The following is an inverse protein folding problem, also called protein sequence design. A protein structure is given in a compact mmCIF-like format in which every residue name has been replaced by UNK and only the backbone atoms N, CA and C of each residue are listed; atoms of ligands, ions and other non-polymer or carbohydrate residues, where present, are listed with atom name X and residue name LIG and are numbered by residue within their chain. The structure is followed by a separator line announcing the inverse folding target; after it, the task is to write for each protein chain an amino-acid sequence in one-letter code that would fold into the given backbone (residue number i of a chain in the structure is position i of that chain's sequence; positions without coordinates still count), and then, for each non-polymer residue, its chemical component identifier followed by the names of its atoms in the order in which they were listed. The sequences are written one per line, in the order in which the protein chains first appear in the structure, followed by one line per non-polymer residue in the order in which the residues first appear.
data_IF_060595956028
#
_entry.id   IF_060595956028
#
_cell.length_a   1.000
_cell.length_b   1.000
_cell.length_c   1.000
_cell.angle_alpha   90.00
_cell.angle_beta   90.00
_cell.angle_gamma   90.00
#
_symmetry.space_group_name_H-M   'P 1'
#
loop_
_entity.id
_entity.type
_entity.pdbx_description
1 polymer ?
#
# COMPACT_ATOMS: atom_id res chain seq x y z
N UNK A 1 -6.84 6.72 -8.06
CA UNK A 1 -6.15 5.70 -7.29
C UNK A 1 -5.01 4.80 -7.83
N UNK A 2 -3.91 5.24 -6.96
CA UNK A 2 -2.68 4.74 -7.42
C UNK A 2 -2.53 3.22 -6.88
N UNK A 3 -2.37 1.85 -8.11
CA UNK A 3 -2.29 0.73 -7.56
C UNK A 3 -1.14 -0.19 -7.57
N UNK A 4 -0.27 -0.21 -6.46
CA UNK A 4 0.99 -0.74 -6.79
C UNK A 4 1.07 -2.28 -6.66
N UNK A 5 2.04 -2.76 -7.39
CA UNK A 5 2.21 -4.38 -7.33
C UNK A 5 3.43 -5.10 -6.82
N UNK A 6 3.51 -6.27 -6.66
CA UNK A 6 4.19 -7.26 -5.81
C UNK A 6 5.36 -7.19 -6.19
N UNK A 7 6.17 -7.76 -5.12
CA UNK A 7 7.41 -8.33 -5.48
C UNK A 7 7.37 -9.05 -7.03
N UNK A 8 8.54 -8.85 -7.65
CA UNK A 8 8.53 -10.20 -8.79
C UNK A 8 7.50 -9.96 -10.23
N UNK A 9 6.83 -8.64 -9.95
CA UNK A 9 5.86 -8.25 -10.77
C UNK A 9 6.28 -6.94 -11.38
N UNK A 10 5.58 -6.20 -12.51
CA UNK A 10 4.96 -4.72 -12.73
C UNK A 10 4.23 -4.26 -13.01
N UNK A 11 3.81 -3.14 -13.51
CA UNK A 11 2.67 -2.23 -14.01
C UNK A 11 1.64 -3.09 -14.49
N UNK A 12 1.95 -4.36 -14.80
CA UNK A 12 0.59 -5.10 -16.18
C UNK A 12 -0.05 -5.88 -15.12
N UNK A 13 0.87 -6.61 -14.09
CA UNK A 13 0.22 -7.54 -12.96
C UNK A 13 -0.95 -7.00 -12.60
N UNK A 14 -1.74 -5.78 -11.68
CA UNK A 14 -2.74 -5.79 -11.96
C UNK A 14 -3.86 -6.19 -12.88
N UNK A 15 -3.34 -5.71 -14.15
CA UNK A 15 -4.12 -5.69 -15.55
C UNK A 15 -4.62 -6.99 -16.22
N UNK A 16 -3.50 -7.94 -15.88
CA UNK A 16 -2.94 -9.76 -16.61
C UNK A 16 -3.60 -10.26 -15.24
N UNK A 17 -3.01 -10.10 -14.23
CA UNK A 17 -3.52 -11.12 -12.97
C UNK A 17 -4.37 -10.56 -12.20
N UNK A 18 -4.56 -9.29 -11.63
CA UNK A 18 -5.11 -9.46 -11.48
C UNK A 18 -6.61 -8.69 -11.28
N UNK A 19 -6.86 -8.73 -12.97
CA UNK A 19 -7.88 -7.72 -13.43
C UNK A 19 -8.71 -6.47 -12.46
N UNK A 20 -8.02 -5.72 -12.30
CA UNK A 20 -8.47 -4.73 -11.78
C UNK A 20 -9.48 -4.08 -12.37
N UNK A 21 -8.91 -4.05 -13.76
CA UNK A 21 -9.73 -3.44 -15.05
C UNK A 21 -11.11 -3.63 -14.60
N UNK A 22 -11.50 -5.26 -14.96
CA UNK A 22 -12.80 -5.37 -14.80
C UNK A 22 -13.17 -5.56 -13.26
N UNK A 23 -12.48 -5.68 -12.23
CA UNK A 23 -13.45 -5.26 -10.85
C UNK A 23 -13.68 -4.14 -10.71
N UNK A 24 -12.83 -2.76 -10.94
CA UNK A 24 -13.18 -1.68 -10.79
C UNK A 24 -14.77 -1.19 -11.90
N UNK A 25 -14.68 -1.71 -13.05
CA UNK A 25 -15.70 -1.60 -14.46
C UNK A 25 -17.22 -2.01 -13.80
N UNK A 26 -16.86 -3.24 -13.29
CA UNK A 26 -18.02 -4.19 -12.93
C UNK A 26 -18.24 -3.03 -11.49
N UNK A 27 -17.43 -2.77 -10.34
CA UNK A 27 -18.57 -1.67 -9.09
C UNK A 27 -19.19 -0.56 -9.52
N UNK A 28 -17.97 -0.01 -10.55
CA UNK A 28 -19.14 1.36 -11.18
C UNK A 28 -20.29 0.98 -11.99
N UNK A 29 -20.04 0.18 -12.91
CA UNK A 29 -21.81 -0.46 -13.21
C UNK A 29 -22.91 -0.52 -12.53
N UNK A 30 -22.47 -1.12 -11.35
CA UNK A 30 -23.31 -1.53 -10.35
C UNK A 30 -23.69 -0.40 -9.59
N UNK A 31 -22.98 0.76 -9.59
CA UNK A 31 -22.99 1.76 -8.37
C UNK A 31 -22.50 1.91 -7.05
N UNK A 32 -21.16 0.98 -6.64
CA UNK A 32 -20.44 0.77 -5.97
C UNK A 32 -19.83 1.59 -5.57
N UNK A 33 -18.90 1.86 -6.38
CA UNK A 33 -17.84 2.44 -6.19
C UNK A 33 -17.99 3.57 -7.74
N UNK A 34 -17.43 4.93 -6.90
CA UNK A 34 -17.29 6.39 -7.91
C UNK A 34 -16.03 5.99 -9.24
N UNK A 35 -16.82 6.29 -10.39
CA UNK A 35 -15.64 6.56 -11.39
C UNK A 35 -14.03 6.89 -10.96
N UNK A 36 -13.29 6.39 -11.45
CA UNK A 36 -11.95 7.02 -10.68
C UNK A 36 -10.75 6.24 -12.08
N UNK A 37 -9.96 7.05 -12.00
CA UNK A 37 -8.64 6.92 -12.92
C UNK A 37 -7.62 5.98 -11.50
N UNK A 38 -7.49 4.72 -12.36
CA UNK A 38 -6.16 3.86 -11.70
C UNK A 38 -5.22 4.18 -12.11
N UNK A 39 -3.80 4.56 -11.83
CA UNK A 39 -2.27 4.26 -11.65
C UNK A 39 -1.44 3.72 -11.57
N UNK A 40 -0.99 2.83 -12.32
CA UNK A 40 -0.07 1.26 -12.13
C UNK A 40 1.13 2.03 -13.10
N UNK A 41 1.85 2.04 -11.31
CA UNK A 41 3.43 2.50 -11.74
C UNK A 41 4.70 1.11 -11.85
N UNK A 42 5.42 1.30 -12.19
CA UNK A 42 6.53 0.33 -12.17
C UNK A 42 7.44 0.74 -10.60
N UNK A 43 7.12 -0.01 -9.45
CA UNK A 43 7.91 0.31 -8.32
C UNK A 43 9.05 -0.06 -7.97
N UNK A 44 9.45 -0.50 -8.98
CA UNK A 44 11.15 -0.69 -8.90
C UNK A 44 12.51 0.27 -9.03
N UNK A 45 11.83 1.69 -7.93
CA UNK A 45 12.77 2.62 -9.00
C UNK A 45 14.20 2.71 -8.01
N UNK A 46 15.07 3.53 -8.72
CA UNK A 46 16.56 3.72 -8.74
C UNK A 46 16.66 5.29 -8.97
N UNK A 47 17.63 5.86 -8.20
CA UNK A 47 18.25 7.03 -8.71
C UNK A 47 19.19 7.40 -9.88
N UNK A 48 19.17 8.20 -10.52
CA UNK A 48 20.04 8.15 -11.67
C UNK A 48 21.13 7.56 -11.65
N UNK A 49 21.91 7.01 -12.17
CA UNK A 49 23.32 6.71 -12.02
C UNK A 49 23.64 5.36 -10.79
N UNK A 50 22.57 5.42 -10.16
CA UNK A 50 23.36 3.84 -9.07
C UNK A 50 22.98 3.07 -9.94
N UNK A 51 24.22 1.85 -9.14
CA UNK A 51 23.89 0.24 -10.14
C UNK A 51 22.91 -0.21 -9.06
N UNK A 52 22.86 -1.05 -9.47
CA UNK A 52 21.44 -2.13 -8.83
C UNK A 52 22.33 -3.09 -7.83
N UNK A 53 21.61 -3.13 -6.60
CA UNK A 53 22.39 -3.78 -5.62
C UNK A 53 22.69 -5.40 -5.59
N UNK A 54 24.17 -5.50 -5.40
CA UNK A 54 24.67 -7.06 -5.58
C UNK A 54 23.79 -8.09 -4.42
N UNK A 55 22.50 -8.29 -4.36
CA UNK A 55 21.87 -9.16 -3.15
C UNK A 55 21.94 -10.50 -3.62
N UNK A 56 23.28 -10.93 -4.79
CA UNK A 56 23.73 -12.73 -5.18
C UNK A 56 24.07 -13.49 -3.50
N UNK A 57 22.81 -14.31 -3.10
CA UNK A 57 23.52 -15.01 -2.04
C UNK A 57 22.59 -14.43 -0.64
N UNK A 58 22.22 -13.60 -0.60
CA UNK A 58 21.88 -12.70 0.41
C UNK A 58 20.32 -13.10 1.01
N UNK A 59 20.21 -13.38 2.37
CA UNK A 59 19.19 -14.14 2.71
C UNK A 59 18.02 -12.99 2.73
N UNK A 60 16.84 -13.36 1.98
CA UNK A 60 15.68 -12.40 2.64
C UNK A 60 15.55 -12.06 4.08
N UNK A 61 15.60 -10.56 3.83
CA UNK A 61 15.35 -10.22 5.20
C UNK A 61 16.94 -9.79 6.04
N UNK A 62 18.18 -10.00 5.23
CA UNK A 62 19.52 -9.60 5.02
C UNK A 62 19.39 -8.19 5.83
N UNK A 63 20.58 -6.99 6.23
CA UNK A 63 20.51 -6.03 6.34
C UNK A 63 20.74 -5.37 5.09
N UNK A 64 21.39 -6.25 4.10
CA UNK A 64 21.77 -5.64 2.72
C UNK A 64 21.08 -5.85 2.14
N UNK A 65 20.05 -6.81 2.14
CA UNK A 65 18.42 -6.51 1.31
C UNK A 65 17.47 -5.46 2.10
N UNK A 66 17.38 -5.65 3.14
CA UNK A 66 16.84 -4.52 3.89
C UNK A 66 17.18 -2.97 3.62
N UNK A 67 18.39 -3.11 3.55
CA UNK A 67 18.65 -1.33 2.82
C UNK A 67 17.98 -1.40 1.44
N UNK A 68 18.66 -2.51 0.53
CA UNK A 68 18.19 -1.88 -0.76
C UNK A 68 16.70 -1.83 -0.82
N UNK A 69 15.86 -2.58 -0.13
CA UNK A 69 14.24 -2.23 0.13
C UNK A 69 13.91 -1.00 0.43
N UNK A 70 15.05 -0.29 1.41
CA UNK A 70 14.60 1.05 1.64
C UNK A 70 15.07 2.20 0.90
N UNK A 71 15.97 1.76 -0.12
CA UNK A 71 16.51 2.97 -1.29
C UNK A 71 15.54 2.71 -2.23
N UNK A 72 15.37 1.49 -2.83
CA UNK A 72 14.33 1.46 -3.58
C UNK A 72 12.72 2.41 -3.20
N UNK A 73 12.43 1.87 -1.68
CA UNK A 73 11.40 2.53 -1.74
C UNK A 73 11.10 4.54 -1.52
N UNK A 74 12.50 4.29 -0.76
CA UNK A 74 12.68 6.24 -1.18
C UNK A 74 12.96 6.46 -2.77
N UNK A 75 13.27 5.76 -3.42
CA UNK A 75 13.50 6.46 -4.90
C UNK A 75 12.22 6.71 -5.56
N UNK A 76 11.14 5.29 -5.49
CA UNK A 76 9.91 4.84 -5.56
C UNK A 76 8.65 6.14 -5.25
N UNK A 77 9.06 7.06 -3.88
CA UNK A 77 8.34 7.86 -3.60
C UNK A 77 8.57 9.29 -3.84
N UNK A 78 10.60 9.62 -4.39
CA UNK A 78 10.51 10.70 -5.17
C UNK A 78 9.82 10.77 -6.11
N UNK A 79 9.82 9.61 -6.79
CA UNK A 79 9.44 9.23 -8.34
C UNK A 79 7.74 9.74 -8.65
N UNK A 80 7.54 9.33 -7.49
CA UNK A 80 5.39 8.80 -7.20
C UNK A 80 4.85 10.81 -6.91
N UNK A 81 6.29 11.55 -5.94
CA UNK A 81 5.01 12.29 -5.36
C UNK A 81 5.77 13.70 -6.12
N UNK A 82 7.09 13.84 -6.54
CA UNK A 82 7.82 14.92 -7.16
C UNK A 82 7.32 14.78 -8.76
N UNK A 83 7.04 13.47 -9.54
CA UNK A 83 7.35 13.46 -10.97
C UNK A 83 5.63 12.58 -11.78
N UNK A 84 5.08 11.33 -11.20
CA UNK A 84 4.06 10.70 -11.45
C UNK A 84 2.61 11.80 -10.79
N UNK A 85 2.61 11.62 -9.66
CA UNK A 85 1.78 12.61 -9.13
C UNK A 85 1.19 13.96 -10.07
N UNK A 86 2.15 14.75 -10.14
CA UNK A 86 2.00 16.39 -11.13
C UNK A 86 2.00 15.81 -12.19
N UNK A 87 2.50 14.89 -13.22
CA UNK A 87 2.07 14.69 -14.37
C UNK A 87 1.07 13.93 -14.00
N UNK A 88 -0.08 13.35 -13.65
CA UNK A 88 -1.40 12.46 -13.70
C UNK A 88 -2.07 13.85 -13.58
N UNK A 89 -1.83 14.62 -12.64
CA UNK A 89 -3.23 15.87 -12.01
C UNK A 89 -2.53 16.66 -13.44
N UNK A 90 -1.33 17.48 -14.22
CA UNK A 90 -1.94 17.91 -15.33
C UNK A 90 -1.95 17.71 -16.53
N UNK A 91 -1.88 15.81 -16.78
CA UNK A 91 -2.44 15.85 -17.79
C UNK A 91 -3.98 14.90 -17.95
N UNK A 92 -4.39 15.01 -16.90
CA UNK A 92 -5.62 13.89 -16.74
C UNK A 92 -6.74 14.59 -16.03
N UNK A 93 -7.99 14.56 -16.08
CA UNK A 93 -8.98 15.38 -15.50
C UNK A 93 -9.30 14.44 -14.13
N UNK A 94 -8.28 14.95 -13.35
CA UNK A 94 -8.11 14.40 -11.68
C UNK A 94 -8.94 15.56 -10.89
N UNK A 95 -8.98 15.38 -9.48
CA UNK A 95 -9.52 16.30 -8.81
C UNK A 95 -8.21 15.93 -7.61
N UNK A 96 -7.51 17.26 -7.81
CA UNK A 96 -6.18 16.91 -7.36
C UNK A 96 -5.81 17.65 -6.64
N UNK A 97 -6.66 17.00 -5.16
CA UNK A 97 -6.46 17.12 -3.58
C UNK A 97 -5.94 15.85 -3.47
N UNK A 98 -6.02 15.81 -1.80
CA UNK A 98 -5.75 14.36 -0.94
C UNK A 98 -6.88 13.68 -0.55
N UNK A 99 -7.96 14.71 -0.21
CA UNK A 99 -9.46 13.65 -0.36
C UNK A 99 -9.96 13.00 -1.67
N UNK A 100 -9.75 12.99 -2.69
CA UNK A 100 -9.65 12.44 -3.97
C UNK A 100 -8.61 11.80 -4.12
N UNK A 101 -7.21 11.04 -3.48
CA UNK A 101 -6.15 10.64 -3.71
C UNK A 101 -6.28 9.37 -2.65
N UNK A 102 -5.99 8.35 -3.53
CA UNK A 102 -5.82 7.11 -3.09
C UNK A 102 -4.62 6.28 -3.24
N UNK A 103 -3.24 5.49 -2.12
CA UNK A 103 -3.01 4.95 -2.44
C UNK A 103 -2.95 3.22 -2.41
N UNK A 104 -3.15 2.30 -2.57
CA UNK A 104 -3.34 0.91 -2.35
C UNK A 104 -2.11 -0.18 -3.05
N UNK A 105 -1.50 -0.98 -2.35
CA UNK A 105 -1.11 -2.42 -3.17
C UNK A 105 -1.09 -3.66 -2.45
N UNK A 106 -0.95 -4.41 -2.99
CA UNK A 106 -0.33 -5.61 -2.55
C UNK A 106 1.44 -6.48 -2.43
N UNK A 107 1.35 -7.04 -1.38
CA UNK A 107 2.58 -7.45 -0.80
C UNK A 107 3.62 -6.41 -0.72
N UNK A 108 4.72 -6.18 -1.87
CA UNK A 108 5.75 -5.13 -1.92
C UNK A 108 5.23 -3.94 -1.87
N UNK A 109 4.26 -3.54 -2.96
CA UNK A 109 3.69 -2.81 -3.30
C UNK A 109 2.28 -1.92 -1.94
N UNK A 110 2.33 -2.98 -1.42
CA UNK A 110 0.87 -2.84 0.10
C UNK A 110 1.86 -2.18 1.24
N UNK A 111 3.52 -2.60 1.30
CA UNK A 111 4.29 -1.56 2.00
C UNK A 111 4.84 -0.71 1.36
N UNK A 112 4.60 -0.46 0.14
CA UNK A 112 5.14 1.04 -0.27
C UNK A 112 4.11 1.57 -0.07
N UNK A 113 2.74 1.68 -0.20
CA UNK A 113 1.74 2.02 0.18
C UNK A 113 1.55 2.44 1.41
N UNK A 114 1.71 2.09 2.80
CA UNK A 114 1.84 2.18 3.90
C UNK A 114 2.99 3.36 4.45
N UNK A 115 4.28 3.07 3.74
CA UNK A 115 5.46 4.09 3.85
C UNK A 115 4.95 5.38 3.50
N UNK A 116 5.19 4.91 2.05
CA UNK A 116 4.51 6.64 1.15
C UNK A 116 3.40 7.20 2.01
N UNK A 117 2.29 7.08 2.31
CA UNK A 117 1.19 7.39 2.42
C UNK A 117 1.17 8.16 3.51
N UNK A 118 1.87 7.01 5.16
CA UNK A 118 2.08 7.75 5.85
C UNK A 118 2.74 8.80 5.97
N UNK A 119 3.67 9.05 5.52
CA UNK A 119 4.52 10.00 5.06
C UNK A 119 4.42 11.18 4.44
N UNK A 120 3.36 11.06 3.52
CA UNK A 120 3.08 11.74 2.92
C UNK A 120 0.87 12.01 3.13
N UNK A 121 0.68 12.43 4.42
CA UNK A 121 -0.59 12.98 4.70
C UNK A 121 -1.00 14.14 4.08
N UNK A 122 -0.20 14.96 3.40
CA UNK A 122 -0.65 15.77 3.11
C UNK A 122 -1.22 15.75 1.05
N UNK A 123 -0.42 14.44 0.68
CA UNK A 123 -1.03 14.15 -0.62
C UNK A 123 -2.10 13.05 -0.54
N UNK A 124 -2.40 12.39 0.19
CA UNK A 124 -3.24 10.59 0.34
C UNK A 124 -4.37 11.00 1.27
N UNK A 125 -5.28 10.94 1.31
CA UNK A 125 -6.26 10.31 2.65
C UNK A 125 -6.91 8.82 2.58
N UNK A 126 -6.51 7.85 1.72
CA UNK A 126 -6.87 6.90 1.81
C UNK A 126 -5.90 6.01 1.38
N UNK A 127 -5.83 4.55 2.17
CA UNK A 127 -4.30 3.85 2.58
C UNK A 127 -5.11 2.65 2.49
N UNK A 128 -4.47 1.63 1.68
CA UNK A 128 -4.60 0.26 1.29
C UNK A 128 -3.41 -0.40 1.32
N UNK A 129 -3.45 -1.42 2.57
CA UNK A 129 -2.19 -2.65 2.27
C UNK A 129 -2.73 -3.71 2.31
N UNK A 130 -2.76 -4.52 1.29
CA UNK A 130 -3.04 -6.10 0.40
C UNK A 130 -2.20 -6.93 1.05
N UNK A 131 -2.07 -7.77 2.36
CA UNK A 131 -0.73 -8.45 2.49
C UNK A 131 0.32 -7.69 2.44
N UNK A 132 0.55 -6.73 2.64
CA UNK A 132 1.65 -5.52 2.94
C UNK A 132 1.41 -4.47 3.86
N UNK A 133 0.46 -4.32 4.33
CA UNK A 133 -0.05 -3.33 5.69
C UNK A 133 1.55 -3.10 6.74
N UNK A 134 1.73 -2.34 7.19
CA UNK A 134 2.48 -1.82 8.41
C UNK A 134 4.26 -1.75 7.17
N UNK A 135 4.39 -1.51 6.50
CA UNK A 135 5.40 -1.99 5.47
C UNK A 135 6.57 -2.33 6.25
N UNK A 136 7.84 -1.87 6.50
CA UNK A 136 9.24 -2.52 7.24
C UNK A 136 9.04 -3.48 8.37
N UNK A 137 7.62 -2.90 9.03
CA UNK A 137 7.42 -2.96 10.47
C UNK A 137 7.70 -4.58 10.40
N UNK A 138 6.55 -5.09 9.33
CA UNK A 138 6.45 -6.30 9.44
C UNK A 138 7.57 -7.02 9.17
N UNK A 139 8.77 -6.96 9.27
CA UNK A 139 10.43 -7.52 9.61
C UNK A 139 10.82 -7.65 10.65
N UNK A 140 10.19 -6.01 11.37
CA UNK A 140 10.68 -5.73 12.81
C UNK A 140 10.38 -7.17 13.99
N UNK A 141 9.73 -7.70 13.63
CA UNK A 141 9.36 -8.61 14.74
C UNK A 141 8.79 -7.47 15.97
N UNK A 142 8.33 -6.55 15.91
CA UNK A 142 7.95 -5.64 17.08
C UNK A 142 6.93 -5.04 16.92
N UNK A 143 6.20 -4.47 18.28
CA UNK A 143 4.87 -3.73 18.03
C UNK A 143 4.86 -2.19 17.32
N UNK A 144 3.77 -1.94 16.70
CA UNK A 144 3.96 -0.54 16.26
C UNK A 144 4.06 0.73 17.94
N UNK A 145 5.24 1.41 17.34
CA UNK A 145 5.22 2.54 18.06
C UNK A 145 4.78 3.82 17.78
N UNK A 146 3.06 4.45 18.02
CA UNK A 146 2.42 5.17 17.30
C UNK A 146 3.48 6.57 17.72
N UNK A 147 4.54 6.39 18.29
CA UNK A 147 5.10 8.20 18.59
C UNK A 147 6.29 8.45 17.60
N UNK A 148 6.87 7.10 17.43
CA UNK A 148 8.20 7.04 16.62
C UNK A 148 7.98 6.49 14.88
N UNK A 149 7.38 5.41 14.60
CA UNK A 149 7.00 4.96 13.49
C UNK A 149 5.94 5.43 12.76
N UNK A 150 6.53 5.39 11.59
CA UNK A 150 5.74 5.69 10.31
C UNK A 150 5.50 7.28 10.11
N UNK A 151 6.94 8.15 10.43
CA UNK A 151 7.46 9.62 10.90
C UNK A 151 6.21 10.31 11.76
N UNK A 152 5.70 9.64 13.17
CA UNK A 152 4.63 9.52 13.71
C UNK A 152 3.45 10.01 13.05
N UNK A 153 3.05 9.36 12.02
CA UNK A 153 1.30 9.38 11.56
C UNK A 153 0.21 9.09 12.72
N UNK A 154 1.01 8.29 13.47
CA UNK A 154 -0.10 7.84 14.27
C UNK A 154 -0.43 8.53 15.74
N UNK A 155 0.96 9.17 16.28
CA UNK A 155 0.90 10.30 17.20
C UNK A 155 -0.07 10.70 17.76
N UNK A 156 -0.79 10.90 17.30
CA UNK A 156 -2.28 11.84 17.72
C UNK A 156 -3.49 11.28 16.75
N UNK A 157 -4.07 10.25 17.45
CA UNK A 157 -5.00 9.74 16.83
C UNK A 157 -6.49 10.06 16.48
N UNK A 158 -6.81 11.86 16.77
CA UNK A 158 -7.91 12.40 16.48
C UNK A 158 -7.40 13.58 15.16
N UNK A 159 -5.92 13.77 15.04
CA UNK A 159 -5.21 14.57 14.06
C UNK A 159 -5.23 13.37 12.61
N UNK A 160 -4.61 12.36 13.11
CA UNK A 160 -5.28 10.98 11.93
C UNK A 160 -6.49 11.02 11.90
N UNK A 161 -7.30 11.06 12.21
CA UNK A 161 -8.39 10.80 12.20
C UNK A 161 -9.38 11.47 11.42
N UNK A 162 -8.71 12.63 11.22
CA UNK A 162 -8.97 14.06 10.32
C UNK A 162 -8.86 14.34 8.98
N UNK A 163 -7.21 13.43 8.49
CA UNK A 163 -6.78 13.62 7.59
C UNK A 163 -6.72 12.45 6.92
N UNK A 164 -6.96 11.03 7.91
CA UNK A 164 -7.39 9.84 7.21
C UNK A 164 -8.83 9.13 7.00
N UNK A 165 -9.32 9.51 5.75
CA UNK A 165 -10.75 8.84 5.70
C UNK A 165 -10.77 7.40 5.82
N UNK A 166 -9.88 6.55 5.05
CA UNK A 166 -9.93 4.87 4.88
C UNK A 166 -8.04 4.58 5.27
N UNK A 167 -8.07 3.79 6.12
CA UNK A 167 -6.84 3.21 6.70
C UNK A 167 -7.28 1.42 6.26
N UNK A 168 -6.59 0.67 5.40
CA UNK A 168 -7.50 -0.77 5.20
C UNK A 168 -6.24 -1.64 5.28
N UNK A 169 -6.42 -2.91 6.19
CA UNK A 169 -5.53 -3.82 6.24
C UNK A 169 -6.20 -5.13 5.64
N UNK A 170 -5.76 -5.79 5.02
CA UNK A 170 -6.08 -6.98 4.29
C UNK A 170 -4.97 -8.32 4.56
N UNK A 171 -5.55 -9.46 4.55
CA UNK A 171 -4.97 -10.63 4.53
C UNK A 171 -5.52 -11.66 4.08
N UNK A 172 -4.99 -12.57 3.87
CA UNK A 172 -5.60 -13.85 3.51
C UNK A 172 -5.26 -14.83 4.42
N UNK A 173 -6.23 -15.91 5.22
CA UNK A 173 -6.23 -16.58 5.98
C UNK A 173 -5.59 -18.15 6.00
N UNK A 174 -4.90 -18.14 4.38
CA UNK A 174 -3.93 -19.41 4.61
C UNK A 174 -2.58 -18.46 4.12
N UNK A 175 -2.27 -17.40 4.61
CA UNK A 175 -0.88 -16.42 4.46
C UNK A 175 -0.15 -17.16 5.12
N UNK A 176 1.34 -17.24 4.99
CA UNK A 176 2.22 -17.67 5.83
C UNK A 176 2.22 -17.25 6.98
N UNK A 177 2.05 -17.71 8.01
CA UNK A 177 2.13 -17.47 9.37
C UNK A 177 2.56 -16.26 9.62
N UNK A 178 3.76 -16.42 9.66
CA UNK A 178 4.89 -14.69 10.16
C UNK A 178 4.21 -13.78 9.14
N UNK A 179 3.59 -13.40 8.21
CA UNK A 179 2.55 -12.70 7.62
C UNK A 179 1.61 -12.05 8.12
N UNK A 180 0.84 -13.21 8.16
CA UNK A 180 -0.22 -13.27 9.33
C UNK A 180 -0.36 -12.12 10.43
N UNK A 181 0.20 -13.04 11.25
CA UNK A 181 0.66 -12.42 12.63
C UNK A 181 1.28 -11.19 12.80
N UNK A 182 2.01 -10.25 11.86
CA UNK A 182 2.71 -9.62 11.45
C UNK A 182 1.26 -8.48 11.56
N UNK A 183 0.84 -8.60 10.00
CA UNK A 183 -0.50 -7.77 9.86
C UNK A 183 -1.46 -7.84 11.18
N UNK A 184 -1.69 -8.91 11.87
CA UNK A 184 -2.37 -9.58 13.27
C UNK A 184 -2.27 -8.37 14.17
N UNK A 185 -0.91 -8.45 14.08
CA UNK A 185 -0.43 -7.18 15.71
C UNK A 185 0.09 -6.13 15.05
N UNK A 186 -0.36 -5.73 13.87
CA UNK A 186 -0.39 -4.63 13.23
C UNK A 186 -1.76 -4.21 13.87
N UNK A 187 -2.93 -4.79 13.43
CA UNK A 187 -4.16 -4.55 13.54
C UNK A 187 -4.23 -3.98 15.04
N UNK A 188 -3.64 -5.31 16.11
CA UNK A 188 -3.82 -4.69 17.57
C UNK A 188 -3.26 -3.67 17.96
N UNK A 189 -2.37 -3.46 17.62
CA UNK A 189 -1.33 -2.36 18.21
C UNK A 189 -2.13 -1.08 17.75
N UNK A 190 -2.98 -0.68 16.24
CA UNK A 190 -3.78 0.10 15.70
C UNK A 190 -4.78 0.43 16.56
N UNK A 191 -5.70 -1.13 17.01
CA UNK A 191 -6.49 -0.87 17.91
C UNK A 191 -6.63 -0.13 19.16
N UNK A 192 -5.41 -0.48 20.05
CA UNK A 192 -4.70 -0.28 21.20
C UNK A 192 -4.13 1.43 21.58
N UNK A 193 -3.71 1.47 19.72
CA UNK A 193 -3.68 3.25 19.73
C UNK A 193 -4.79 3.93 19.69
N UNK A 194 -5.80 3.88 19.70
CA UNK A 194 -7.40 4.07 19.10
C UNK A 194 -7.05 4.46 17.69
N UNK A 195 -6.26 4.14 16.64
CA UNK A 195 -6.47 4.42 15.24
C UNK A 195 -7.86 3.67 14.43
N UNK A 196 -8.18 4.52 13.84
CA UNK A 196 -9.50 3.90 13.42
C UNK A 196 -9.12 3.37 12.18
N UNK A 197 -9.40 2.04 11.68
CA UNK A 197 -8.89 1.08 10.33
C UNK A 197 -10.41 -0.10 10.08
N UNK A 198 -9.99 -0.25 9.03
CA UNK A 198 -10.34 -1.81 8.71
C UNK A 198 -9.41 -2.94 8.06
N UNK A 199 -10.05 -3.87 9.22
CA UNK A 199 -9.37 -5.03 9.16
C UNK A 199 -9.82 -5.81 8.43
N UNK A 200 -9.37 -6.58 6.99
CA UNK A 200 -10.19 -7.88 6.32
C UNK A 200 -9.22 -8.39 6.38
N UNK A 201 -10.12 -9.91 6.71
CA UNK A 201 -9.21 -11.72 6.06
C UNK A 201 -10.12 -12.27 5.45
N UNK A 202 -9.09 -12.50 4.13
CA UNK A 202 -9.58 -13.21 2.47
C UNK A 202 -9.80 -14.65 3.45
N UNK A 203 -11.06 -15.01 3.35
CA UNK A 203 -11.10 -16.74 3.68
C UNK A 203 -10.65 -17.69 2.57
N UNK A 204 -9.95 -18.55 3.19
CA UNK A 204 -9.37 -19.65 2.80
C UNK A 204 -8.58 -19.44 1.26
N UNK A 205 -8.11 -18.49 1.58
CA UNK A 205 -6.90 -17.97 0.05
C UNK A 205 -5.82 -17.39 0.85
N UNK A 206 -4.49 -17.71 0.10
CA UNK A 206 -3.03 -17.14 0.50
C UNK A 206 -2.39 -16.23 -0.05
N UNK A 207 -1.38 -16.32 -0.15
CA UNK A 207 -0.46 -15.06 -0.76
C UNK A 207 -0.62 -15.00 -2.35
N UNK A 208 -1.28 -14.36 -2.66
CA UNK A 208 -1.72 -14.70 -4.19
C UNK A 208 -2.91 -14.08 -4.61
N UNK A 209 -3.31 -13.71 -5.96
CA UNK A 209 -3.97 -12.65 -6.20
C UNK A 209 -5.59 -13.12 -6.61
N UNK A 210 -6.04 -14.41 -5.69
CA UNK A 210 -7.11 -14.20 -5.28
C UNK A 210 -7.53 -13.35 -4.28
N UNK A 211 -6.50 -13.53 -3.01
CA UNK A 211 -6.46 -12.38 -1.83
C UNK A 211 -7.01 -11.10 -2.50
N UNK A 212 -5.81 -10.92 -3.21
CA UNK A 212 -5.63 -9.43 -3.47
C UNK A 212 -6.85 -8.92 -4.57
N UNK A 213 -7.59 -10.07 -5.17
CA UNK A 213 -8.77 -8.97 -6.30
C UNK A 213 -9.60 -9.16 -5.30
N UNK A 214 -10.33 -9.75 -4.03
CA UNK A 214 -10.74 -9.83 -3.01
C UNK A 214 -11.11 -8.38 -2.31
N UNK A 215 -9.48 -8.30 -2.13
CA UNK A 215 -9.08 -6.73 -1.17
C UNK A 215 -9.60 -5.72 -1.86
N UNK A 216 -9.11 -5.66 -3.25
CA UNK A 216 -9.52 -4.16 -4.17
C UNK A 216 -10.45 -4.43 -3.85
N UNK A 217 -11.73 -5.67 -4.50
CA UNK A 217 -12.93 -5.17 -4.42
C UNK A 217 -13.61 -4.93 -2.93
N UNK A 218 -13.18 -5.01 -1.68
CA UNK A 218 -13.74 -4.61 -0.36
C UNK A 218 -13.33 -3.03 -0.50
N UNK A 219 -12.39 -3.19 -1.34
CA UNK A 219 -11.46 -1.51 -0.38
C UNK A 219 -12.02 -0.34 -1.94
N UNK A 220 -12.12 -0.76 -3.00
CA UNK A 220 -12.43 0.40 -3.58
C UNK A 220 -13.79 0.68 -3.68
N UNK A 221 -15.23 0.01 -3.48
CA UNK A 221 -16.05 0.88 -2.69
C UNK A 221 -16.00 1.98 -1.59
N UNK A 222 -15.30 1.82 -0.51
CA UNK A 222 -15.03 2.56 0.47
C UNK A 222 -14.26 4.15 -0.16
N UNK A 223 -13.54 4.74 -1.46
CA UNK A 223 -13.33 5.08 -1.89
C UNK A 223 -14.28 6.26 -2.61
N UNK A 224 -13.80 7.41 -1.59
CA UNK A 224 -14.16 8.88 -2.29
C UNK A 224 -15.95 9.02 -2.28
#
# INVERSE_FOLDING_TARGET
LYLQHGGGEDETGWVRQGHANFIVDNLIASKSCKPMIVVMAYGYARRAGEAPPDLTGKPFGSPEMMKAMQDMFAAFEDDLTRVLIPYVDSTFRTVADRDHRAMAGLSMGGMQAFQITLDHLDLFSYIGGFSGAGGMLLFANRNLDPKTDFNRAFADPATFAKKVHLLWLGVGTKEPERMRAGIQKLHTSLDDANIKHVFYESPDTDHEWQTWRRDLKDFAPRLF
#
